data_IF_955547408342
#
_entry.id   IF_955547408342
#
_cell.length_a   1.000
_cell.length_b   1.000
_cell.length_c   1.000
_cell.angle_alpha   90.00
_cell.angle_beta   90.00
_cell.angle_gamma   90.00
#
_symmetry.space_group_name_H-M   'P 1'
#
loop_
_entity.id
_entity.type
_entity.pdbx_description
1 polymer ?
#
# COMPACT_ATOMS: atom_id res chain seq x y z
N UNK A 1 26.13 -4.80 13.39
CA UNK A 1 25.59 -6.25 12.88
C UNK A 1 24.56 -6.92 13.95
N UNK A 2 23.48 -6.12 13.28
CA UNK A 2 21.52 -6.77 13.88
C UNK A 2 20.50 -5.66 13.62
N UNK A 3 19.90 -6.44 13.33
CA UNK A 3 18.30 -6.17 12.98
C UNK A 3 17.62 -5.93 11.53
N UNK A 4 17.88 -6.97 11.16
CA UNK A 4 17.67 -7.44 9.80
C UNK A 4 16.18 -8.71 10.32
N UNK A 5 16.83 -9.15 11.51
CA UNK A 5 15.84 -10.62 11.86
C UNK A 5 14.84 -9.43 12.57
N UNK A 6 14.77 -8.52 13.13
CA UNK A 6 13.67 -7.81 13.69
C UNK A 6 12.39 -7.56 12.92
N UNK A 7 12.73 -7.28 11.97
CA UNK A 7 11.44 -6.95 10.60
C UNK A 7 10.62 -8.38 10.00
N UNK A 8 11.45 -9.24 10.04
CA UNK A 8 11.13 -10.68 9.69
C UNK A 8 10.28 -11.71 10.54
N UNK A 9 10.93 -10.93 11.70
CA UNK A 9 10.08 -11.71 13.44
C UNK A 9 8.67 -10.87 13.17
N UNK A 10 8.42 -9.49 12.39
CA UNK A 10 7.19 -9.05 12.98
C UNK A 10 6.12 -9.34 11.87
N UNK A 11 6.18 -9.42 11.06
CA UNK A 11 5.40 -9.88 9.95
C UNK A 11 4.62 -11.66 10.26
N UNK A 12 6.15 -12.35 10.59
CA UNK A 12 5.42 -13.76 11.15
C UNK A 12 4.51 -13.86 12.15
N UNK A 13 4.48 -12.76 13.05
CA UNK A 13 3.80 -12.37 14.30
C UNK A 13 2.43 -12.37 14.53
N UNK A 14 1.89 -11.63 13.09
CA UNK A 14 0.67 -11.24 12.26
C UNK A 14 0.46 -12.45 11.59
N UNK A 15 1.12 -13.40 10.66
CA UNK A 15 0.85 -14.75 9.98
C UNK A 15 0.16 -15.13 11.38
N UNK A 16 0.66 -16.25 12.51
CA UNK A 16 0.30 -16.92 13.16
C UNK A 16 -0.79 -17.01 14.60
N UNK A 17 -1.20 -15.51 14.61
CA UNK A 17 -1.70 -15.32 15.74
C UNK A 17 -3.59 -15.55 15.07
N UNK A 18 -3.70 -15.60 13.91
CA UNK A 18 -5.10 -15.86 13.09
C UNK A 18 -5.57 -17.31 12.87
N UNK A 19 -4.56 -18.40 13.36
CA UNK A 19 -4.89 -19.85 13.10
C UNK A 19 -5.83 -20.49 14.27
N UNK A 20 -5.18 -19.68 15.29
CA UNK A 20 -5.22 -20.85 17.04
C UNK A 20 -6.30 -20.54 17.63
N UNK A 21 -7.61 -19.83 17.58
CA UNK A 21 -8.81 -20.18 17.88
C UNK A 21 -9.77 -20.80 17.35
N UNK A 22 -10.02 -21.80 17.02
CA UNK A 22 -11.10 -22.25 16.66
C UNK A 22 -11.08 -23.97 16.85
N UNK A 23 -10.95 -24.33 18.19
CA UNK A 23 -11.20 -25.13 19.00
C UNK A 23 -11.59 -25.00 20.16
N UNK A 24 -13.70 -24.89 19.94
CA UNK A 24 -14.15 -25.95 21.15
C UNK A 24 -15.91 -25.75 21.47
N UNK A 25 -16.44 -26.50 21.19
CA UNK A 25 -18.03 -27.18 21.60
C UNK A 25 -19.34 -26.45 20.28
N UNK A 26 -19.27 -27.46 20.12
CA UNK A 26 -20.91 -27.91 19.28
C UNK A 26 -21.91 -27.06 20.68
N UNK A 27 -22.76 -26.80 20.46
CA UNK A 27 -24.05 -26.90 21.45
C UNK A 27 -25.26 -26.18 20.62
N UNK A 28 -26.36 -27.39 20.74
CA UNK A 28 -27.46 -27.38 19.23
C UNK A 28 -28.64 -25.99 20.36
N UNK A 29 -28.99 -25.13 18.63
CA UNK A 29 -30.65 -24.54 18.47
C UNK A 29 -30.84 -23.97 18.72
N UNK A 30 -30.94 -23.23 20.08
CA UNK A 30 -31.34 -22.34 20.96
C UNK A 30 -30.52 -20.76 20.79
N UNK A 31 -29.17 -21.06 19.87
CA UNK A 31 -28.34 -20.17 19.93
C UNK A 31 -28.08 -19.23 18.47
N UNK A 32 -29.53 -19.76 17.75
CA UNK A 32 -29.63 -18.65 16.56
C UNK A 32 -29.53 -17.02 16.66
N UNK A 33 -30.09 -16.64 17.58
CA UNK A 33 -30.02 -14.81 17.55
C UNK A 33 -28.51 -14.18 17.97
N UNK A 34 -27.92 -15.28 18.76
CA UNK A 34 -26.51 -14.81 19.29
C UNK A 34 -25.53 -15.15 18.47
N UNK A 35 -25.82 -16.29 17.77
CA UNK A 35 -24.78 -16.92 16.91
C UNK A 35 -24.43 -15.68 15.54
N UNK A 36 -25.48 -15.27 14.98
CA UNK A 36 -25.82 -14.27 14.08
C UNK A 36 -25.52 -12.92 14.74
N UNK A 37 -25.59 -12.68 15.81
CA UNK A 37 -25.01 -11.16 16.37
C UNK A 37 -23.62 -11.62 16.14
N UNK A 38 -22.99 -12.53 16.95
CA UNK A 38 -21.71 -12.45 16.93
C UNK A 38 -21.05 -12.74 15.90
N UNK A 39 -21.46 -13.44 14.52
CA UNK A 39 -21.16 -13.64 13.53
C UNK A 39 -20.86 -12.18 12.23
N UNK A 40 -21.97 -11.60 12.60
CA UNK A 40 -22.08 -9.85 12.15
C UNK A 40 -20.76 -8.80 12.81
N UNK A 41 -20.46 -9.54 14.14
CA UNK A 41 -19.22 -8.49 14.66
C UNK A 41 -18.53 -9.01 14.26
N UNK A 42 -17.91 -10.56 14.79
CA UNK A 42 -16.58 -10.99 13.52
C UNK A 42 -16.55 -10.50 12.56
N UNK A 43 -17.70 -10.14 11.66
CA UNK A 43 -17.43 -9.61 10.39
C UNK A 43 -17.11 -8.11 10.12
N UNK A 44 -17.82 -7.06 11.32
CA UNK A 44 -17.51 -5.66 11.19
C UNK A 44 -15.99 -5.45 11.21
N UNK A 45 -15.42 -6.34 12.75
CA UNK A 45 -14.21 -5.84 13.07
C UNK A 45 -13.21 -6.56 12.08
N UNK A 46 -13.14 -7.67 11.34
CA UNK A 46 -12.61 -8.15 10.13
C UNK A 46 -12.48 -7.13 9.11
N UNK A 47 -13.72 -6.71 8.56
CA UNK A 47 -13.49 -5.65 7.66
C UNK A 47 -13.05 -4.64 8.51
N UNK A 48 -13.18 -3.85 9.45
CA UNK A 48 -12.07 -2.68 9.37
C UNK A 48 -10.48 -2.76 9.91
N UNK A 49 -10.37 -3.87 10.66
CA UNK A 49 -9.01 -4.64 10.66
C UNK A 49 -8.28 -4.35 9.03
N UNK A 50 -8.91 -5.00 8.04
CA UNK A 50 -8.36 -4.89 6.50
C UNK A 50 -8.60 -3.33 6.09
N UNK A 51 -9.39 -2.31 6.48
CA UNK A 51 -9.33 -1.04 6.39
C UNK A 51 -8.24 -0.57 6.97
N UNK A 52 -8.16 -0.72 8.15
CA UNK A 52 -7.16 -0.09 8.78
C UNK A 52 -5.19 -0.70 7.96
N UNK A 53 -5.35 -1.78 7.77
CA UNK A 53 -3.96 -1.96 6.73
C UNK A 53 -3.94 -1.44 5.92
N UNK A 54 -4.57 -1.31 4.86
CA UNK A 54 -4.83 -0.81 3.94
C UNK A 54 -4.79 1.06 4.24
N UNK A 55 -4.72 1.41 4.84
CA UNK A 55 -4.74 2.89 5.60
C UNK A 55 -3.31 2.75 6.14
N UNK A 56 -2.33 1.53 6.69
CA UNK A 56 -0.85 1.94 7.28
C UNK A 56 -0.18 1.60 5.86
N UNK A 57 -0.36 0.87 4.94
CA UNK A 57 0.29 0.19 4.13
C UNK A 57 0.54 0.97 2.80
N UNK A 58 -0.66 1.86 2.92
CA UNK A 58 -1.07 3.42 1.72
C UNK A 58 0.22 4.46 2.15
N UNK A 59 0.55 4.75 4.12
CA UNK A 59 1.28 5.26 4.29
C UNK A 59 2.60 4.97 4.48
N UNK A 60 2.86 3.69 4.58
CA UNK A 60 4.39 3.41 4.42
C UNK A 60 4.90 3.77 3.05
N UNK A 61 3.91 3.07 2.02
CA UNK A 61 4.44 3.49 0.66
C UNK A 61 4.80 4.88 0.26
N UNK A 62 3.92 5.72 0.75
CA UNK A 62 4.12 7.13 0.79
C UNK A 62 5.24 7.78 1.32
N UNK A 63 5.39 7.05 2.82
CA UNK A 63 6.83 7.62 3.63
C UNK A 63 8.07 7.41 2.74
N UNK A 64 8.31 6.28 2.29
CA UNK A 64 9.40 5.29 1.90
C UNK A 64 9.65 6.37 0.08
N UNK A 65 8.35 6.69 -0.37
CA UNK A 65 9.08 7.27 -1.86
C UNK A 65 9.48 8.92 -1.68
N UNK A 66 8.98 9.55 -0.52
CA UNK A 66 9.27 10.62 0.03
C UNK A 66 11.01 10.39 0.94
N UNK A 67 11.11 9.50 1.54
CA UNK A 67 12.42 8.94 2.09
C UNK A 67 13.59 9.31 0.94
N UNK A 68 12.92 8.38 -0.11
CA UNK A 68 13.82 8.27 -1.19
C UNK A 68 14.14 9.56 -2.36
N UNK A 69 13.07 10.25 -2.55
CA UNK A 69 13.16 11.40 -2.84
C UNK A 69 14.26 12.83 -2.30
N UNK A 70 14.18 12.32 -1.17
CA UNK A 70 14.78 13.49 -0.46
C UNK A 70 16.22 13.39 -0.13
N UNK A 71 16.28 12.24 -0.56
CA UNK A 71 17.50 11.72 -0.58
C UNK A 71 18.24 11.58 -1.81
N UNK A 72 17.64 11.73 -2.41
CA UNK A 72 17.87 11.91 -4.47
C UNK A 72 18.34 13.36 -4.06
N UNK A 73 17.06 14.27 -3.69
CA UNK A 73 17.75 15.89 -3.94
C UNK A 73 19.15 16.14 -3.01
N UNK A 74 18.83 15.69 -1.46
CA UNK A 74 20.08 15.56 -0.61
C UNK A 74 21.74 14.98 -1.58
N UNK A 75 21.35 14.55 -3.02
CA UNK A 75 22.66 13.74 -3.90
C UNK A 75 23.55 12.21 -2.54
N UNK A 76 22.76 11.90 -1.65
CA UNK A 76 23.29 10.78 -1.15
C UNK A 76 23.07 9.80 -2.15
N UNK A 77 23.94 8.74 -1.70
CA UNK A 77 24.17 7.42 -1.93
C UNK A 77 22.61 6.96 -1.65
N UNK A 78 22.19 6.64 -2.18
CA UNK A 78 20.80 5.46 -1.63
C UNK A 78 21.34 4.37 -1.72
N UNK A 79 21.31 3.13 -0.56
CA UNK A 79 21.49 2.22 -0.73
C UNK A 79 20.45 1.33 -1.32
N UNK A 80 20.89 1.09 -2.25
CA UNK A 80 20.54 0.09 -3.88
C UNK A 80 19.68 -1.31 -3.39
N UNK A 81 20.30 -1.66 -2.23
CA UNK A 81 20.03 -2.84 -1.73
C UNK A 81 19.76 -3.11 -0.65
N UNK A 82 18.78 -1.86 0.01
CA UNK A 82 18.14 -2.47 0.93
C UNK A 82 16.60 -1.46 0.17
N UNK A 83 16.92 -0.44 -0.14
CA UNK A 83 15.85 0.69 -0.40
C UNK A 83 15.16 0.24 -1.38
N UNK A 84 15.02 -0.35 -2.77
CA UNK A 84 14.30 -0.87 -3.39
C UNK A 84 13.75 -1.93 -3.18
N UNK A 85 13.80 -3.17 -2.12
CA UNK A 85 13.30 -4.22 -1.80
C UNK A 85 12.31 -3.95 -1.16
N UNK A 86 12.58 -2.80 -0.41
CA UNK A 86 11.34 -1.85 0.76
C UNK A 86 10.22 -1.29 0.54
N UNK A 87 10.60 -0.70 -1.17
CA UNK A 87 9.64 0.03 -1.63
C UNK A 87 8.92 -0.92 -2.63
N UNK A 88 9.36 -2.05 -3.01
CA UNK A 88 8.95 -3.25 -3.56
C UNK A 88 7.68 -3.84 -2.80
N UNK A 89 8.59 -4.48 -1.16
CA UNK A 89 7.51 -4.83 -0.82
C UNK A 89 6.10 -4.45 -0.18
N UNK A 90 6.55 -2.31 -0.12
CA UNK A 90 5.23 -2.02 0.40
C UNK A 90 4.57 -1.38 -0.90
N UNK A 91 4.70 -1.94 -2.25
CA UNK A 91 3.78 -1.94 -3.22
C UNK A 91 3.37 -3.26 -3.25
N UNK A 92 3.52 -4.29 -2.66
CA UNK A 92 3.25 -5.67 -3.00
C UNK A 92 2.13 -5.42 -1.69
N UNK A 93 2.59 -5.35 -0.56
CA UNK A 93 1.72 -5.07 0.49
C UNK A 93 -0.05 -4.21 0.63
N UNK A 94 0.22 -3.08 -0.19
CA UNK A 94 -0.56 -2.43 -0.73
C UNK A 94 -1.81 -3.07 -1.74
N UNK A 95 -1.44 -4.30 -2.57
CA UNK A 95 -1.67 -5.25 -3.14
C UNK A 95 -2.53 -6.16 -2.63
N UNK A 96 -1.55 -6.61 -1.38
CA UNK A 96 -2.39 -7.83 -0.86
C UNK A 96 -3.84 -7.07 0.36
N UNK A 97 -3.49 -5.81 1.00
CA UNK A 97 -4.73 -5.37 1.71
C UNK A 97 -5.49 -5.03 0.64
N UNK A 98 -5.27 -4.55 -0.33
CA UNK A 98 -6.48 -4.60 -1.35
C UNK A 98 -7.38 -5.43 -1.71
N UNK A 99 -6.65 -7.03 -2.09
CA UNK A 99 -7.55 -7.86 -2.48
C UNK A 99 -8.02 -8.69 -1.22
N UNK A 100 -7.07 -8.38 0.19
CA UNK A 100 -7.96 -8.61 0.86
C UNK A 100 -9.73 -7.86 1.50
N UNK A 101 -9.86 -6.27 1.49
CA UNK A 101 -11.05 -5.99 1.20
C UNK A 101 -12.02 -6.60 0.28
N UNK A 102 -11.57 -7.09 -0.87
CA UNK A 102 -12.52 -7.34 -2.19
C UNK A 102 -13.31 -8.55 -1.43
N UNK A 103 -12.60 -9.71 -0.40
CA UNK A 103 -13.34 -10.50 0.15
C UNK A 103 -14.52 -10.14 1.26
N UNK A 104 -14.54 -8.88 1.57
CA UNK A 104 -15.68 -8.46 2.43
C UNK A 104 -16.81 -7.35 1.25
N UNK A 105 -16.64 -7.72 -0.28
CA UNK A 105 -17.76 -7.38 -0.91
C UNK A 105 -17.50 -5.22 -1.01
N UNK A 106 -16.21 -5.05 -0.52
CA UNK A 106 -15.50 -3.66 -1.01
C UNK A 106 -14.51 -4.23 -1.49
N UNK A 107 -15.12 -4.26 -2.99
CA UNK A 107 -14.42 -4.34 -4.31
C UNK A 107 -13.57 -3.48 -4.59
N UNK A 108 -12.25 -3.49 -4.24
CA UNK A 108 -11.03 -2.56 -5.07
C UNK A 108 -10.47 -3.35 -6.02
N UNK A 109 -10.84 -3.21 -6.96
CA UNK A 109 -10.19 -3.97 -8.02
C UNK A 109 -8.93 -3.21 -8.94
N UNK A 110 -8.15 -3.58 -8.68
CA UNK A 110 -6.53 -3.05 -9.64
C UNK A 110 -6.12 -3.88 -10.52
N UNK A 111 -7.18 -4.62 -11.13
CA UNK A 111 -7.48 -5.46 -12.55
C UNK A 111 -8.65 -4.60 -13.42
N UNK A 112 -8.00 -4.43 -14.49
CA UNK A 112 -8.69 -4.13 -15.42
C UNK A 112 -9.90 -5.09 -16.72
N UNK A 113 -10.13 -6.14 -15.93
CA UNK A 113 -11.18 -6.84 -16.43
C UNK A 113 -12.53 -6.93 -15.67
N UNK A 114 -12.84 -6.12 -14.52
CA UNK A 114 -13.95 -6.37 -13.72
C UNK A 114 -14.55 -4.44 -14.11
N UNK A 115 -15.42 -5.00 -14.84
CA UNK A 115 -16.25 -3.96 -15.35
C UNK A 115 -17.50 -3.13 -14.78
N UNK A 116 -17.40 -3.55 -13.43
CA UNK A 116 -18.90 -3.45 -13.20
C UNK A 116 -19.06 -2.65 -11.45
N UNK A 117 -17.65 -2.18 -10.88
CA UNK A 117 -18.24 -1.47 -9.54
C UNK A 117 -17.10 -0.71 -9.60
N UNK A 118 -17.27 0.67 -10.45
CA UNK A 118 -16.42 1.80 -10.83
C UNK A 118 -16.93 2.53 -9.38
N UNK A 119 -16.15 1.81 -8.15
CA UNK A 119 -16.69 2.77 -6.61
C UNK A 119 -15.49 3.82 -7.25
N UNK A 120 -15.70 5.35 -6.12
CA UNK A 120 -14.78 6.25 -6.45
C UNK A 120 -13.48 5.90 -5.63
N UNK A 121 -13.58 5.34 -4.47
CA UNK A 121 -12.38 4.40 -3.98
C UNK A 121 -11.56 3.88 -4.56
N UNK A 122 -11.92 3.03 -5.74
CA UNK A 122 -11.35 2.02 -6.63
C UNK A 122 -10.32 2.91 -7.57
N UNK A 123 -10.90 4.00 -8.26
CA UNK A 123 -10.31 5.07 -8.90
C UNK A 123 -9.20 5.50 -8.57
N UNK A 124 -9.29 5.91 -6.58
CA UNK A 124 -8.30 6.70 -6.23
C UNK A 124 -7.22 5.80 -5.72
N UNK A 125 -7.24 4.48 -5.52
CA UNK A 125 -6.66 3.47 -5.06
C UNK A 125 -5.80 3.26 -6.35
N UNK A 126 -6.00 2.90 -7.56
CA UNK A 126 -5.73 2.98 -8.63
C UNK A 126 -4.47 3.89 -9.30
N UNK A 127 -5.57 5.11 -9.04
CA UNK A 127 -4.52 6.51 -8.99
C UNK A 127 -2.75 6.81 -8.14
N UNK A 128 -3.40 6.27 -7.12
CA UNK A 128 -2.66 6.23 -6.15
C UNK A 128 -1.03 4.99 -6.91
N UNK A 129 -1.72 3.97 -7.04
CA UNK A 129 -0.81 2.83 -7.04
C UNK A 129 0.58 3.03 -8.34
N UNK A 130 -0.75 4.47 -9.85
CA UNK A 130 -0.02 4.33 -10.84
C UNK A 130 0.92 5.57 -10.34
N UNK A 131 0.69 6.68 -9.25
CA UNK A 131 1.59 7.69 -9.23
C UNK A 131 2.60 6.78 -8.43
N UNK A 132 2.70 5.90 -7.72
CA UNK A 132 3.41 5.21 -6.78
C UNK A 132 4.69 4.34 -8.05
N UNK A 133 3.97 3.72 -8.81
CA UNK A 133 4.76 3.02 -9.76
C UNK A 133 5.42 3.97 -10.91
N UNK A 134 4.49 5.10 -11.26
CA UNK A 134 5.65 6.11 -11.94
C UNK A 134 6.56 6.49 -10.92
N UNK A 135 6.51 7.15 -9.56
CA UNK A 135 7.80 7.57 -8.94
C UNK A 135 8.78 6.48 -8.99
N UNK A 136 8.54 5.21 -8.97
CA UNK A 136 8.95 4.33 -8.45
C UNK A 136 10.17 3.90 -9.42
N UNK A 137 9.67 3.94 -10.81
CA UNK A 137 10.67 3.50 -12.06
C UNK A 137 11.12 5.02 -12.27
N UNK A 138 10.82 6.44 -11.91
CA UNK A 138 11.61 7.23 -12.09
C UNK A 138 13.08 7.49 -10.89
N UNK A 139 12.84 6.96 -9.76
CA UNK A 139 13.86 6.34 -8.81
C UNK A 139 14.83 5.46 -9.42
N UNK A 140 14.63 4.89 -9.88
CA UNK A 140 14.98 3.74 -10.55
C UNK A 140 16.11 4.17 -11.98
N UNK A 141 15.41 5.02 -12.78
CA UNK A 141 16.22 5.55 -13.65
C UNK A 141 17.08 6.31 -13.32
N UNK A 142 16.74 7.37 -12.53
CA UNK A 142 17.89 8.39 -11.99
C UNK A 142 18.88 7.63 -11.14
N UNK A 143 18.85 6.88 -10.54
CA UNK A 143 19.74 5.71 -9.69
C UNK A 143 20.85 5.30 -10.91
N UNK A 144 20.26 4.44 -11.51
CA UNK A 144 20.80 3.79 -12.88
C UNK A 144 21.52 5.06 -14.20
N UNK A 145 20.88 5.83 -14.02
CA UNK A 145 21.96 7.28 -14.54
C UNK A 145 23.17 8.00 -13.76
N UNK A 146 22.56 7.36 -12.50
CA UNK A 146 24.24 8.53 -11.94
C UNK A 146 25.12 7.44 -11.37
N UNK A 147 24.66 5.91 -12.10
CA UNK A 147 25.70 5.23 -11.77
C UNK A 147 26.30 3.95 -13.11
N UNK A 148 27.26 4.85 -13.55
CA UNK A 148 28.37 3.95 -14.06
C UNK A 148 29.50 5.29 -14.98
N UNK A 149 30.53 5.60 -14.50
CA UNK A 149 31.57 6.02 -15.01
C UNK A 149 32.32 5.97 -16.74
N UNK A 150 30.82 5.42 -17.02
CA UNK A 150 31.51 4.64 -18.48
C UNK A 150 31.00 6.23 -19.45
N UNK A 151 31.46 6.58 -19.87
CA UNK A 151 31.72 8.39 -20.71
C UNK A 151 29.98 8.14 -22.05
N UNK A 152 29.19 8.99 -21.54
CA UNK A 152 28.29 9.11 -22.53
C UNK A 152 28.19 9.23 -23.56
N UNK A 153 27.47 7.77 -24.08
CA UNK A 153 27.61 8.00 -25.53
C UNK A 153 26.86 9.55 -26.35
N UNK A 154 27.96 10.26 -26.79
CA UNK A 154 27.50 11.20 -27.37
C UNK A 154 26.25 11.45 -27.89
N UNK A 155 25.64 10.55 -28.92
CA UNK A 155 24.82 10.40 -29.53
C UNK A 155 23.37 10.39 -28.84
N UNK A 156 23.42 9.85 -27.80
CA UNK A 156 22.51 9.47 -26.30
C UNK A 156 22.21 10.42 -26.09
N UNK A 157 22.90 11.45 -26.00
CA UNK A 157 23.10 13.16 -25.11
C UNK A 157 22.23 14.26 -25.90
N UNK A 158 21.81 13.78 -27.23
CA UNK A 158 20.76 14.58 -27.54
C UNK A 158 19.35 14.14 -27.12
N UNK A 159 18.86 12.65 -26.50
CA UNK A 159 17.84 12.38 -25.83
C UNK A 159 17.66 12.28 -24.35
N UNK A 160 18.72 12.65 -23.56
CA UNK A 160 19.45 12.16 -22.50
C UNK A 160 18.09 13.39 -21.82
N UNK A 161 17.01 13.21 -20.75
CA UNK A 161 16.09 13.79 -20.39
C UNK A 161 17.01 14.75 -18.90
N UNK A 162 17.10 16.24 -18.56
CA UNK A 162 17.96 16.46 -17.44
C UNK A 162 17.78 15.76 -16.34
N UNK A 163 18.66 15.83 -15.77
CA UNK A 163 18.74 15.30 -14.20
C UNK A 163 17.51 16.13 -13.39
N UNK A 164 17.52 17.32 -13.49
CA UNK A 164 16.82 17.63 -13.06
C UNK A 164 14.77 18.06 -13.04
N UNK A 165 15.14 17.60 -14.67
CA UNK A 165 13.53 17.60 -15.08
C UNK A 165 12.95 16.14 -14.60
N UNK A 166 14.03 15.15 -13.90
CA UNK A 166 13.58 14.08 -13.76
C UNK A 166 12.99 13.99 -12.30
N UNK A 167 13.79 14.60 -11.45
CA UNK A 167 13.52 14.88 -10.43
C UNK A 167 12.00 15.88 -10.00
N UNK A 168 12.11 16.68 -10.70
CA UNK A 168 10.70 17.85 -10.87
C UNK A 168 9.49 16.85 -10.92
N UNK A 169 9.91 15.74 -12.12
CA UNK A 169 8.53 14.72 -11.93
C UNK A 169 8.43 14.05 -11.38
N UNK A 170 9.35 13.54 -10.27
CA UNK A 170 9.38 12.20 -9.43
C UNK A 170 8.29 13.47 -8.17
N UNK A 171 9.19 14.53 -7.99
CA UNK A 171 8.43 14.86 -6.92
C UNK A 171 6.77 15.50 -7.11
N UNK A 172 6.36 15.87 -8.35
CA UNK A 172 5.11 15.49 -9.15
C UNK A 172 3.87 14.96 -8.47
N UNK A 173 4.87 13.34 -8.76
CA UNK A 173 4.75 11.93 -9.01
C UNK A 173 4.36 11.81 -7.51
N UNK A 174 5.27 11.46 -6.67
CA UNK A 174 5.26 12.01 -4.71
C UNK A 174 3.80 12.83 -4.27
N UNK A 175 3.77 14.11 -5.05
CA UNK A 175 2.63 14.72 -4.32
C UNK A 175 1.25 14.36 -5.13
N UNK A 176 1.33 13.81 -6.08
CA UNK A 176 -0.05 13.04 -6.72
C UNK A 176 0.01 11.97 -5.69
N UNK A 177 0.40 11.17 -5.36
CA UNK A 177 0.24 10.30 -4.52
C UNK A 177 0.00 10.37 -2.92
N UNK A 178 0.15 11.26 -2.59
CA UNK A 178 0.08 12.06 -1.23
C UNK A 178 -1.28 12.56 -1.56
N UNK A 179 -1.93 13.54 -2.07
CA UNK A 179 -2.98 14.26 -2.26
C UNK A 179 -4.32 12.54 -2.55
N UNK A 180 -3.65 11.68 -3.79
CA UNK A 180 -4.68 10.73 -4.14
C UNK A 180 -5.02 9.78 -2.90
N UNK A 181 -4.16 9.57 -1.72
CA UNK A 181 -4.04 8.99 -0.75
C UNK A 181 -4.64 9.74 0.36
N UNK A 182 -4.75 10.94 0.44
CA UNK A 182 -5.54 11.95 0.83
C UNK A 182 -7.18 11.63 0.89
N UNK A 183 -7.47 11.96 0.11
CA UNK A 183 -8.86 11.87 -1.03
C UNK A 183 -9.42 10.13 -0.48
N UNK A 184 -8.61 9.19 -0.67
CA UNK A 184 -8.73 7.70 -0.24
C UNK A 184 -8.86 7.81 1.00
N UNK A 185 -8.22 8.23 2.00
CA UNK A 185 -8.30 8.31 3.97
C UNK A 185 -9.16 9.02 3.96
N UNK A 186 -10.14 10.04 3.23
CA UNK A 186 -11.73 10.70 3.45
C UNK A 186 -12.65 9.63 3.33
N UNK A 187 -12.75 8.81 2.16
CA UNK A 187 -13.72 7.61 1.90
C UNK A 187 -13.37 6.51 2.80
N UNK A 188 -12.15 5.98 3.02
CA UNK A 188 -12.15 4.81 3.98
C UNK A 188 -12.52 5.14 5.66
N UNK A 189 -12.57 6.64 5.89
CA UNK A 189 -12.81 6.89 7.48
C UNK A 189 -14.15 6.97 7.40
N UNK A 190 -14.96 7.35 6.16
CA UNK A 190 -16.45 7.53 5.95
C UNK A 190 -16.96 5.83 6.27
N UNK A 191 -16.16 5.43 5.72
CA UNK A 191 -16.58 3.27 5.51
C UNK A 191 -16.12 2.97 7.57
N UNK A 192 -15.44 3.18 7.90
CA UNK A 192 -14.82 3.07 9.12
C UNK A 192 -16.01 3.69 10.56
N UNK A 193 -16.33 4.67 9.97
CA UNK A 193 -17.58 5.76 10.82
C UNK A 193 -18.88 4.77 11.02
N UNK A 194 -19.09 4.51 9.42
CA UNK A 194 -20.49 3.50 9.37
C UNK A 194 -20.21 2.30 10.02
N UNK A 195 -19.33 1.73 10.12
CA UNK A 195 -18.82 0.11 10.80
C UNK A 195 -19.46 0.65 12.27
N UNK A 196 -19.04 1.77 12.99
CA UNK A 196 -18.75 2.10 13.99
C UNK A 196 -20.50 1.99 14.82
N UNK A 197 -21.33 2.78 13.87
CA UNK A 197 -22.19 3.17 14.11
C UNK A 197 -23.16 2.00 14.02
N UNK A 198 -23.13 0.74 13.07
CA UNK A 198 -23.66 -0.39 13.02
C UNK A 198 -23.35 -1.26 14.10
N UNK A 199 -22.43 -0.84 14.88
CA UNK A 199 -22.06 -1.57 16.03
C UNK A 199 -22.51 -1.18 17.39
N UNK A 200 -22.90 -0.04 17.21
CA UNK A 200 -23.77 0.64 18.62
C UNK A 200 -25.45 0.57 18.39
N UNK A 201 -25.68 0.49 17.53
CA UNK A 201 -27.38 -0.05 17.22
C UNK A 201 -27.83 -1.64 17.62
#
# INVERSE_FOLDING_TARGET
MADTAAVYGLVGALGGALLGGAATFAVPVLQNRHTNRARRQSRAEAKFNRLMALRKTTRELVRLLDEEHTSLLAGRAVARDASWPALQAALDAVGDATDSLAIDGLHFTLSSSSREVNSTENRYLELLLRHAYNASGLIRDIRDGDGEGEAPDPDRLNAAVPRRALLDRLAREISGSKRTRESLMELVFDHMDGLRDEHLR
#
